data_IF_021630489264
#
_entry.id   IF_021630489264
#
_cell.length_a   1.000
_cell.length_b   1.000
_cell.length_c   1.000
_cell.angle_alpha   90.00
_cell.angle_beta   90.00
_cell.angle_gamma   90.00
#
_symmetry.space_group_name_H-M   'P 1'
#
loop_
_entity.id
_entity.type
_entity.pdbx_description
1 polymer ?
#
# COMPACT_ATOMS: atom_id res chain seq x y z
N UNK A 1 28.75 13.20 -15.33
CA UNK A 1 27.76 12.93 -14.27
C UNK A 1 27.69 11.22 -14.30
N UNK A 2 28.29 10.57 -13.70
CA UNK A 2 27.78 9.38 -13.32
C UNK A 2 26.90 9.05 -12.42
N UNK A 3 25.55 8.93 -12.76
CA UNK A 3 24.50 8.71 -11.88
C UNK A 3 24.79 7.31 -11.77
N UNK A 4 25.14 6.69 -10.18
CA UNK A 4 25.47 5.31 -9.61
C UNK A 4 23.76 4.90 -9.42
N UNK A 5 23.44 4.49 -10.40
CA UNK A 5 21.76 3.58 -10.08
C UNK A 5 21.68 2.54 -8.88
N UNK A 6 21.17 3.08 -8.38
CA UNK A 6 20.55 2.04 -6.98
C UNK A 6 20.45 0.73 -7.72
N UNK A 7 20.79 -0.60 -7.04
CA UNK A 7 20.09 -1.54 -7.67
C UNK A 7 18.53 -1.06 -8.12
N UNK A 8 18.01 -2.46 -8.42
CA UNK A 8 16.76 -2.76 -8.51
C UNK A 8 15.63 -2.80 -7.75
N UNK A 9 14.41 -1.90 -8.37
CA UNK A 9 13.37 -1.61 -7.35
C UNK A 9 13.14 -2.40 -5.99
N UNK A 10 13.16 -1.94 -4.97
CA UNK A 10 12.51 -2.87 -3.75
C UNK A 10 11.14 -3.00 -4.15
N UNK A 11 10.22 -2.47 -4.60
CA UNK A 11 8.95 -2.98 -4.56
C UNK A 11 8.41 -2.53 -6.32
N UNK A 12 7.74 -3.01 -6.69
CA UNK A 12 6.86 -3.52 -7.67
C UNK A 12 5.62 -2.63 -8.27
N UNK A 13 5.08 -2.39 -9.35
CA UNK A 13 3.72 -2.39 -9.87
C UNK A 13 2.53 -3.20 -9.06
N UNK A 14 1.50 -2.21 -8.74
CA UNK A 14 0.54 -3.09 -8.34
C UNK A 14 0.39 -3.48 -6.75
N UNK A 15 1.91 -3.85 -6.02
CA UNK A 15 1.99 -4.12 -4.80
C UNK A 15 1.41 -2.97 -3.93
N UNK A 16 0.96 -3.69 -2.78
CA UNK A 16 0.01 -2.36 -1.65
C UNK A 16 1.13 -2.48 -0.66
N UNK A 17 1.44 -1.31 -0.23
CA UNK A 17 2.35 -0.96 0.25
C UNK A 17 1.87 0.35 1.61
N UNK A 18 2.59 0.17 2.51
CA UNK A 18 2.21 0.93 3.95
C UNK A 18 2.81 2.53 3.95
N UNK A 19 2.55 3.73 4.42
CA UNK A 19 3.53 4.56 4.54
C UNK A 19 3.27 5.71 5.94
N UNK A 20 3.56 6.70 5.80
CA UNK A 20 2.98 7.30 7.10
C UNK A 20 1.88 8.66 6.58
N UNK A 21 0.81 7.88 5.61
CA UNK A 21 -0.53 8.54 5.68
C UNK A 21 -1.72 7.69 4.92
N UNK A 22 -1.35 6.40 5.16
CA UNK A 22 -2.32 5.08 5.43
C UNK A 22 -1.52 4.02 4.69
N UNK A 23 -2.26 3.79 3.50
CA UNK A 23 -2.01 2.50 2.73
C UNK A 23 -2.14 2.57 1.28
N UNK A 24 -1.72 2.06 -0.11
CA UNK A 24 -1.81 2.36 -0.81
C UNK A 24 -1.13 1.57 -1.93
N UNK A 25 -1.91 1.63 -3.69
CA UNK A 25 -0.79 0.24 -4.24
C UNK A 25 0.22 1.36 -5.20
N UNK A 26 1.17 0.68 -5.48
CA UNK A 26 2.02 1.50 -6.46
C UNK A 26 1.63 1.17 -7.97
N UNK A 27 1.46 2.94 -8.58
CA UNK A 27 1.27 2.53 -9.63
C UNK A 27 2.09 3.25 -10.94
N UNK A 28 3.05 3.36 -10.37
CA UNK A 28 4.63 3.93 -11.10
C UNK A 28 5.78 3.95 -10.11
N UNK A 29 7.07 3.64 -10.48
CA UNK A 29 8.55 4.26 -10.33
C UNK A 29 9.51 4.82 -11.01
N UNK A 30 10.34 5.27 -10.55
CA UNK A 30 11.55 5.80 -11.24
C UNK A 30 12.60 5.90 -10.70
N UNK A 31 13.92 5.56 -11.02
CA UNK A 31 15.73 5.38 -10.69
C UNK A 31 15.49 7.32 -10.01
N UNK A 32 15.84 7.55 -8.74
CA UNK A 32 16.36 8.87 -8.19
C UNK A 32 17.89 8.64 -7.59
N UNK A 33 18.73 8.99 -7.45
CA UNK A 33 20.10 9.48 -6.75
C UNK A 33 19.97 8.41 -5.53
N UNK A 34 20.93 7.42 -5.78
CA UNK A 34 20.92 6.17 -4.50
C UNK A 34 19.29 5.90 -4.10
N UNK A 35 18.30 6.23 -4.76
CA UNK A 35 16.98 5.46 -3.96
C UNK A 35 15.98 5.38 -5.25
N UNK A 36 15.11 5.07 -5.05
CA UNK A 36 13.71 5.35 -6.12
C UNK A 36 12.76 6.31 -5.58
N UNK A 37 11.94 6.88 -6.69
CA UNK A 37 10.80 7.19 -6.08
C UNK A 37 9.61 6.54 -6.04
N UNK A 38 8.86 6.14 -5.89
CA UNK A 38 7.41 5.60 -6.08
C UNK A 38 5.81 6.30 -6.20
N UNK A 39 5.29 6.37 -7.41
CA UNK A 39 4.13 7.28 -7.31
C UNK A 39 3.00 5.80 -6.32
N UNK A 40 2.33 6.23 -5.81
CA UNK A 40 1.37 5.88 -4.92
C UNK A 40 0.22 5.90 -4.69
N UNK A 41 -0.79 5.11 -5.46
CA UNK A 41 -2.62 5.60 -5.83
C UNK A 41 -2.90 5.10 -4.04
N UNK A 42 -3.61 5.55 -3.38
CA UNK A 42 -4.64 5.18 -2.59
C UNK A 42 -5.97 5.33 -2.60
N UNK A 43 -6.76 3.91 -1.65
CA UNK A 43 -7.95 3.49 -2.27
C UNK A 43 -9.07 5.09 -1.98
N UNK A 44 -10.14 4.99 -2.32
CA UNK A 44 -11.24 5.88 -2.74
C UNK A 44 -12.03 5.88 -1.75
N UNK A 45 -11.93 6.70 -0.05
CA UNK A 45 -12.66 6.62 0.73
C UNK A 45 -14.14 6.57 0.11
N UNK A 46 -15.70 6.78 0.43
CA UNK A 46 -16.45 6.42 0.09
C UNK A 46 -16.88 7.99 -0.74
N UNK A 47 -17.74 7.72 -1.72
CA UNK A 47 -18.02 9.02 -2.59
C UNK A 47 -18.76 10.06 -2.24
N UNK A 48 -18.31 11.17 -1.97
CA UNK A 48 -19.66 12.51 -1.10
C UNK A 48 -20.50 12.60 -1.65
N UNK A 49 -21.60 12.70 -1.39
CA UNK A 49 -23.41 12.80 -1.55
C UNK A 49 -23.31 13.47 -2.55
N UNK A 50 -22.52 14.91 -2.86
CA UNK A 50 -22.07 15.73 -4.05
C UNK A 50 -21.51 16.56 -4.20
N UNK A 51 -20.63 16.49 -5.40
CA UNK A 51 -20.10 18.30 -6.47
C UNK A 51 -18.36 18.20 -5.76
N UNK A 52 -17.77 16.64 -5.90
CA UNK A 52 -16.60 17.19 -6.63
C UNK A 52 -16.07 15.08 -6.69
N UNK A 53 -15.64 16.06 -8.08
CA UNK A 53 -15.14 14.67 -8.78
C UNK A 53 -13.03 14.38 -8.82
N UNK A 54 -13.32 13.31 -8.74
CA UNK A 54 -11.79 12.86 -9.17
C UNK A 54 -11.07 12.91 -7.50
N UNK A 55 -11.67 11.86 -6.34
CA UNK A 55 -10.21 11.84 -5.08
C UNK A 55 -9.39 11.01 -5.32
N UNK A 56 -9.16 9.90 -6.61
CA UNK A 56 -7.53 9.48 -6.55
C UNK A 56 -6.48 10.29 -6.33
N UNK A 57 -6.48 9.95 -5.33
CA UNK A 57 -4.95 10.83 -4.68
C UNK A 57 -3.39 9.66 -5.22
N UNK A 58 -2.69 9.97 -6.24
CA UNK A 58 -1.69 9.78 -6.14
C UNK A 58 -0.70 10.63 -4.87
N UNK A 59 -0.17 9.93 -4.77
CA UNK A 59 1.26 10.28 -3.44
C UNK A 59 2.75 9.85 -4.08
N UNK A 60 3.56 10.84 -4.32
CA UNK A 60 5.21 10.42 -4.75
C UNK A 60 5.93 10.71 -3.56
N UNK A 61 6.37 9.15 -2.95
CA UNK A 61 7.21 8.89 -2.16
C UNK A 61 8.79 7.93 -2.49
N UNK A 62 9.58 8.32 -1.34
CA UNK A 62 10.59 7.47 -1.63
C UNK A 62 11.14 6.23 -0.87
N UNK A 63 11.32 5.77 -1.05
CA UNK A 63 12.11 4.24 -0.98
C UNK A 63 11.64 4.05 0.70
N UNK A 64 12.66 5.18 1.29
CA UNK A 64 12.44 5.36 2.44
C UNK A 64 11.08 5.44 3.24
N UNK A 65 10.21 6.45 2.84
CA UNK A 65 8.98 6.34 3.16
C UNK A 65 8.08 5.35 3.39
N UNK A 66 7.99 4.78 2.70
CA UNK A 66 7.37 3.02 1.85
C UNK A 66 7.63 1.98 2.98
N UNK A 67 7.02 1.45 3.61
CA UNK A 67 7.07 -0.21 4.11
C UNK A 67 5.98 -1.09 3.59
N UNK A 68 6.93 -2.31 2.56
CA UNK A 68 5.79 -3.32 2.51
C UNK A 68 4.24 -4.03 3.56
N UNK A 69 3.43 -3.95 3.27
CA UNK A 69 2.40 -4.58 3.91
C UNK A 69 2.41 -6.34 3.83
N UNK A 70 3.01 -7.09 4.83
CA UNK A 70 2.83 -7.99 4.74
C UNK A 70 1.50 -9.15 5.24
N UNK A 71 0.19 -9.04 4.00
CA UNK A 71 -0.72 -9.54 3.67
C UNK A 71 -1.03 -10.63 4.82
N UNK A 72 -1.59 -10.59 5.79
CA UNK A 72 -2.05 -11.19 7.26
C UNK A 72 -3.42 -11.60 7.25
N UNK A 73 -4.27 -12.16 5.79
CA UNK A 73 -5.14 -12.41 5.58
C UNK A 73 -5.70 -13.69 5.58
N UNK A 74 -4.97 -14.73 6.81
CA UNK A 74 -5.61 -15.90 6.93
C UNK A 74 -5.81 -16.85 8.17
N UNK A 75 -5.91 -16.10 9.27
CA UNK A 75 -5.91 -16.25 10.37
C UNK A 75 -6.88 -16.29 11.84
N UNK A 76 -8.35 -15.60 11.15
CA UNK A 76 -8.89 -15.35 12.21
C UNK A 76 -10.58 -15.53 11.97
N UNK A 77 -10.93 -15.88 10.81
CA UNK A 77 -12.09 -16.53 10.72
C UNK A 77 -12.56 -17.91 11.39
N UNK A 78 -11.78 -18.82 12.31
CA UNK A 78 -11.78 -19.73 13.45
C UNK A 78 -11.93 -20.38 14.72
N UNK A 79 -12.67 -18.51 15.12
CA UNK A 79 -12.47 -18.43 16.63
C UNK A 79 -13.94 -18.02 16.89
N UNK A 80 -14.54 -17.66 16.23
CA UNK A 80 -16.51 -17.96 16.34
C UNK A 80 -17.11 -19.00 16.55
N UNK A 81 -16.95 -19.79 15.67
CA UNK A 81 -17.85 -21.28 15.23
C UNK A 81 -17.68 -22.30 16.44
N UNK A 82 -16.58 -22.33 16.92
CA UNK A 82 -16.55 -22.97 18.50
C UNK A 82 -17.48 -22.76 19.68
N UNK A 83 -18.24 -21.91 19.89
CA UNK A 83 -19.33 -21.22 21.05
C UNK A 83 -19.97 -22.31 21.03
N UNK A 84 -20.96 -23.12 20.29
CA UNK A 84 -22.25 -23.72 20.62
C UNK A 84 -21.85 -25.42 20.33
N UNK A 85 -21.54 -26.24 21.62
CA UNK A 85 -21.67 -27.46 21.76
C UNK A 85 -21.02 -28.24 23.20
N UNK A 86 -21.35 -27.85 24.63
CA UNK A 86 -21.05 -28.58 25.45
C UNK A 86 -21.96 -27.93 26.62
N UNK A 87 -23.81 -27.95 26.23
CA UNK A 87 -24.16 -28.17 27.30
C UNK A 87 -24.57 -29.59 27.90
N UNK A 88 -23.67 -29.82 29.15
CA UNK A 88 -24.39 -31.01 30.19
C UNK A 88 -24.21 -30.04 31.43
#
# INVERSE_FOLDING_TARGET
>A
MKIHLSSLPRYTKNQTVSFFGGMGKIINYHPEVNSWQYAIQMELGPEPDFGRIGYETTILLSEAEINAVLQQEKFNEKLCSQKSRKSY
#
